data_IF_535444224077
#
_entry.id   IF_535444224077
#
_cell.length_a   1.000
_cell.length_b   1.000
_cell.length_c   1.000
_cell.angle_alpha   90.00
_cell.angle_beta   90.00
_cell.angle_gamma   90.00
#
_symmetry.space_group_name_H-M   'P 1'
#
loop_
_entity.id
_entity.type
_entity.pdbx_description
1 polymer ?
#
# COMPACT_ATOMS: atom_id res chain seq x y z
N UNK A 1 7.72 -16.57 -19.88
CA UNK A 1 7.42 -16.08 -18.63
C UNK A 1 8.46 -16.06 -17.32
N UNK A 2 8.54 -15.10 -16.52
CA UNK A 2 9.74 -14.65 -15.64
C UNK A 2 8.90 -14.54 -13.97
N UNK A 3 8.12 -15.81 -13.30
CA UNK A 3 7.46 -15.46 -11.96
C UNK A 3 8.25 -14.70 -11.48
N UNK A 4 9.72 -14.41 -10.84
CA UNK A 4 9.84 -13.80 -10.27
C UNK A 4 10.24 -12.39 -10.48
N UNK A 5 10.42 -12.04 -11.73
CA UNK A 5 9.95 -10.73 -11.92
C UNK A 5 8.34 -9.90 -11.69
N UNK A 6 7.46 -11.40 -12.23
CA UNK A 6 5.94 -10.60 -11.57
C UNK A 6 6.54 -10.88 -10.16
N UNK A 7 6.59 -11.77 -9.48
CA UNK A 7 6.38 -11.37 -8.09
C UNK A 7 7.13 -10.06 -7.66
N UNK A 8 8.17 -9.40 -8.19
CA UNK A 8 9.19 -7.95 -7.69
C UNK A 8 8.12 -7.31 -8.06
N UNK A 9 7.40 -6.86 -9.74
CA UNK A 9 6.68 -6.17 -10.23
C UNK A 9 4.89 -6.58 -10.34
N UNK A 10 3.99 -7.18 -9.71
CA UNK A 10 2.97 -7.98 -10.01
C UNK A 10 2.14 -6.77 -10.71
N UNK A 11 1.24 -7.53 -11.77
CA UNK A 11 0.14 -6.89 -12.88
C UNK A 11 -0.80 -8.13 -12.44
N UNK A 12 -1.96 -6.94 -11.95
CA UNK A 12 -3.14 -7.31 -11.36
C UNK A 12 -4.53 -6.53 -12.12
N UNK A 13 -5.46 -6.71 -11.49
CA UNK A 13 -6.99 -6.22 -12.61
C UNK A 13 -7.75 -5.82 -11.17
N UNK A 14 -7.02 -4.98 -10.77
CA UNK A 14 -7.77 -4.56 -8.99
C UNK A 14 -8.19 -2.96 -9.16
N UNK A 15 -8.82 -1.95 -8.80
CA UNK A 15 -8.50 -0.96 -8.44
C UNK A 15 -7.48 0.17 -8.56
N UNK A 16 -6.64 -0.51 -7.80
CA UNK A 16 -4.98 -0.10 -8.41
C UNK A 16 -3.92 -0.76 -8.65
N UNK A 17 -2.95 -0.14 -9.83
CA UNK A 17 -1.43 -0.64 -10.34
C UNK A 17 -0.55 -0.41 -8.95
N UNK A 18 0.23 -1.37 -9.07
CA UNK A 18 1.59 -1.30 -8.42
C UNK A 18 2.27 0.04 -9.38
N UNK A 19 3.34 0.60 -8.36
CA UNK A 19 4.19 1.44 -8.49
C UNK A 19 5.55 1.29 -8.40
N UNK A 20 5.47 1.18 -6.80
CA UNK A 20 6.94 0.45 -6.71
C UNK A 20 7.19 0.05 -5.06
N UNK A 21 8.06 -1.01 -5.19
CA UNK A 21 8.56 -1.86 -3.37
C UNK A 21 9.83 -1.56 -3.34
N UNK A 22 9.83 -0.65 -2.34
CA UNK A 22 11.04 -0.41 -1.66
C UNK A 22 11.07 -1.39 -0.25
N UNK A 23 11.84 -2.21 -0.57
CA UNK A 23 11.81 -3.87 0.47
C UNK A 23 12.31 -3.19 1.71
N UNK A 24 11.39 -3.73 2.80
CA UNK A 24 11.60 -3.44 4.43
C UNK A 24 10.85 -2.24 4.85
N UNK A 25 10.48 -0.91 3.47
CA UNK A 25 10.08 0.08 3.92
C UNK A 25 8.80 0.16 3.86
N UNK A 26 8.34 0.32 2.27
CA UNK A 26 6.56 0.78 1.59
C UNK A 26 6.94 -0.03 0.65
N UNK A 27 5.53 -0.44 0.36
CA UNK A 27 5.08 -0.43 -1.14
C UNK A 27 3.83 0.61 -1.85
N UNK A 28 3.74 0.85 -2.64
CA UNK A 28 3.03 2.27 -3.32
C UNK A 28 2.03 1.54 -4.61
N UNK A 29 1.24 1.97 -4.17
CA UNK A 29 -0.32 1.78 -5.64
C UNK A 29 -0.38 3.23 -6.02
N UNK A 30 -1.24 2.93 -7.19
CA UNK A 30 -2.03 4.41 -7.71
C UNK A 30 -3.36 4.25 -8.18
N UNK A 31 -4.37 4.73 -7.85
CA UNK A 31 -5.35 4.50 -8.76
C UNK A 31 -5.40 4.00 -9.70
N UNK A 32 -6.27 3.12 -10.52
CA UNK A 32 -6.43 2.74 -11.87
C UNK A 32 -7.48 3.32 -12.12
N UNK A 33 -7.47 4.11 -13.11
CA UNK A 33 -8.89 4.95 -14.00
C UNK A 33 -9.89 4.34 -14.88
N UNK A 34 -9.23 2.70 -15.26
CA UNK A 34 -10.08 2.47 -16.16
C UNK A 34 -10.60 0.78 -15.61
N UNK A 35 -10.93 0.86 -14.15
CA UNK A 35 -10.93 -0.15 -13.22
C UNK A 35 -12.81 -0.18 -13.48
N UNK A 36 -13.25 -1.38 -13.86
CA UNK A 36 -14.70 -0.77 -14.20
C UNK A 36 -15.68 -1.71 -13.26
N UNK A 37 -15.13 -2.68 -11.89
CA UNK A 37 -15.12 -2.96 -11.04
C UNK A 37 -16.18 -1.57 -9.19
N UNK A 38 -17.67 -2.89 -9.09
CA UNK A 38 -17.98 -1.58 -8.01
C UNK A 38 -17.11 -0.74 -7.17
N UNK A 39 -15.56 -1.72 -6.61
CA UNK A 39 -14.83 -0.60 -5.80
C UNK A 39 -13.78 -0.08 -6.38
N UNK A 40 -13.90 1.05 -6.91
CA UNK A 40 -13.27 1.83 -7.50
C UNK A 40 -12.31 2.88 -6.32
N UNK A 41 -11.36 3.11 -7.05
CA UNK A 41 -10.37 4.07 -5.76
C UNK A 41 -11.15 5.23 -5.51
N UNK A 42 -11.54 5.25 -4.21
CA UNK A 42 -11.49 6.91 -3.83
C UNK A 42 -10.47 7.96 -3.21
N UNK A 43 -9.70 7.59 -3.45
CA UNK A 43 -7.88 8.13 -3.43
C UNK A 43 -6.98 8.26 -4.49
N UNK A 44 -5.76 8.79 -4.89
CA UNK A 44 -4.78 8.60 -5.93
C UNK A 44 -4.34 7.58 -5.80
N UNK A 45 -4.05 7.03 -4.56
CA UNK A 45 -3.07 5.82 -4.36
C UNK A 45 -2.74 5.62 -2.50
N UNK A 46 -2.07 4.38 -2.44
CA UNK A 46 -1.53 3.96 -1.05
C UNK A 46 -0.38 4.01 -0.78
N UNK A 47 0.08 4.55 -0.24
CA UNK A 47 1.42 3.86 0.70
C UNK A 47 0.96 2.87 2.21
N UNK A 48 1.17 1.57 1.77
CA UNK A 48 1.59 0.83 2.94
C UNK A 48 3.07 0.97 3.18
N UNK A 49 3.26 1.58 4.12
CA UNK A 49 4.26 1.68 5.35
C UNK A 49 4.39 0.21 6.30
N UNK A 50 5.96 0.16 6.28
CA UNK A 50 5.94 -1.39 6.88
C UNK A 50 6.87 -0.67 8.06
N UNK A 51 6.14 -0.79 9.28
CA UNK A 51 6.87 -0.65 10.45
C UNK A 51 7.25 -1.89 11.21
N UNK A 52 8.51 -1.61 11.89
CA UNK A 52 8.80 -3.00 12.69
C UNK A 52 8.07 -3.03 13.94
N UNK A 53 7.27 -2.15 14.75
CA UNK A 53 6.87 -2.28 16.10
C UNK A 53 5.06 -1.54 15.74
N UNK A 54 4.28 -1.56 16.51
CA UNK A 54 3.11 -1.29 16.31
C UNK A 54 3.01 0.18 17.22
N UNK A 55 4.06 0.32 18.28
CA UNK A 55 4.40 1.54 19.16
C UNK A 55 4.39 2.44 17.94
N UNK A 56 5.58 2.03 17.01
CA UNK A 56 6.28 3.31 16.29
C UNK A 56 5.42 3.34 14.76
N UNK A 57 4.40 2.71 14.58
CA UNK A 57 3.10 3.24 13.69
C UNK A 57 2.19 4.17 14.19
N UNK A 58 1.71 3.81 15.64
CA UNK A 58 0.84 4.58 16.48
C UNK A 58 1.44 6.06 16.80
N UNK A 59 2.97 6.03 16.86
CA UNK A 59 3.47 7.65 17.20
C UNK A 59 3.34 8.56 15.88
N UNK A 60 3.61 7.80 14.99
CA UNK A 60 3.56 8.47 13.55
C UNK A 60 1.72 8.67 13.34
N UNK A 61 0.91 8.31 13.51
CA UNK A 61 -0.40 8.04 13.53
C UNK A 61 -0.60 9.66 14.66
N UNK A 62 -0.46 9.66 15.64
CA UNK A 62 -0.32 10.82 16.71
C UNK A 62 -0.09 11.95 16.08
N UNK A 63 1.55 11.77 15.68
CA UNK A 63 2.15 12.83 14.82
C UNK A 63 1.81 13.43 13.65
N UNK A 64 0.62 12.73 12.82
CA UNK A 64 -0.03 13.14 11.79
C UNK A 64 0.82 12.66 10.58
N UNK A 65 1.50 11.56 10.55
CA UNK A 65 2.69 10.94 9.79
C UNK A 65 2.30 10.24 8.79
N UNK A 66 0.82 9.42 9.46
CA UNK A 66 0.42 8.27 9.27
C UNK A 66 -1.07 8.32 9.37
N UNK A 67 -1.98 7.87 7.99
CA UNK A 67 -3.35 8.36 7.83
C UNK A 67 -4.20 7.24 8.79
N UNK A 68 -3.68 6.39 9.05
CA UNK A 68 -4.54 4.66 9.88
C UNK A 68 -3.69 4.12 9.84
N UNK A 69 -3.59 2.97 11.27
CA UNK A 69 -3.33 1.78 11.53
C UNK A 69 -4.11 0.80 11.92
N UNK A 70 -4.33 -0.79 10.96
CA UNK A 70 -4.99 -1.60 11.47
C UNK A 70 -5.10 -2.15 12.59
N UNK A 71 -4.03 -2.10 13.32
CA UNK A 71 -3.73 -2.98 14.84
C UNK A 71 -3.35 -1.45 15.92
N UNK A 72 -4.19 -1.90 17.30
CA UNK A 72 -3.49 -0.79 17.78
C UNK A 72 -2.91 -2.15 18.72
N UNK A 73 -1.98 -1.91 19.39
CA UNK A 73 -1.05 -2.43 20.08
C UNK A 73 -2.44 -3.06 21.76
N UNK A 74 -2.12 -4.76 21.91
CA UNK A 74 -2.68 -4.65 22.89
C UNK A 74 -3.00 -3.69 24.26
#
# INVERSE_FOLDING_TARGET
>A
DDPKAFGQKPIGNGPYTFEKWTHKKLIQVKAWPEYQGPNKAANKGIQFKNYSTVEAAYSDVISGNLDMIRQVGP
#
